data_IF_830960072213
#
_entry.id   IF_830960072213
#
_cell.length_a   1.000
_cell.length_b   1.000
_cell.length_c   1.000
_cell.angle_alpha   90.00
_cell.angle_beta   90.00
_cell.angle_gamma   90.00
#
_symmetry.space_group_name_H-M   'P 1'
#
loop_
_entity.id
_entity.type
_entity.pdbx_description
1 polymer ?
#
# COMPACT_ATOMS: atom_id res chain seq x y z
N UNK A 1 42.41 -14.62 -29.82
CA UNK A 1 40.91 -14.43 -29.49
C UNK A 1 40.44 -14.78 -28.11
N UNK A 2 40.86 -13.54 -27.12
CA UNK A 2 40.91 -13.41 -25.85
C UNK A 2 39.19 -13.00 -25.41
N UNK A 3 38.94 -14.22 -25.01
CA UNK A 3 37.89 -14.32 -24.04
C UNK A 3 37.81 -13.70 -22.85
N UNK A 4 37.92 -13.03 -22.57
CA UNK A 4 37.93 -11.79 -20.94
C UNK A 4 36.39 -12.34 -20.58
N UNK A 5 36.24 -13.38 -19.72
CA UNK A 5 34.77 -13.39 -19.01
C UNK A 5 35.11 -12.05 -18.10
N UNK A 6 33.81 -10.76 -18.70
CA UNK A 6 33.53 -9.95 -17.75
C UNK A 6 32.10 -10.40 -16.59
N UNK A 7 33.32 -11.06 -15.67
CA UNK A 7 32.33 -10.90 -14.34
C UNK A 7 31.84 -9.63 -14.28
N UNK A 8 30.90 -9.61 -14.21
CA UNK A 8 29.74 -8.43 -13.96
C UNK A 8 29.24 -8.60 -12.26
N UNK A 9 30.22 -8.41 -11.20
CA UNK A 9 29.82 -8.15 -9.96
C UNK A 9 29.02 -7.46 -9.66
N UNK A 10 27.97 -8.12 -10.15
CA UNK A 10 26.34 -7.53 -9.45
C UNK A 10 26.65 -7.31 -7.58
N UNK A 11 27.36 -5.81 -6.93
CA UNK A 11 27.56 -5.69 -6.10
C UNK A 11 25.93 -5.73 -4.89
N UNK A 12 26.08 -7.27 -4.51
CA UNK A 12 24.89 -7.23 -3.38
C UNK A 12 25.41 -6.70 -2.61
N UNK A 13 24.18 -5.45 -2.68
CA UNK A 13 23.37 -4.74 -1.79
C UNK A 13 22.53 -5.29 -0.55
N UNK A 14 23.66 -5.73 0.60
CA UNK A 14 23.20 -6.49 1.04
C UNK A 14 22.24 -5.43 2.35
N UNK A 15 21.15 -5.52 2.41
CA UNK A 15 20.59 -3.91 3.12
C UNK A 15 21.15 -4.40 4.68
N UNK A 16 21.86 -3.27 5.46
CA UNK A 16 22.11 -3.47 6.73
C UNK A 16 20.73 -3.84 7.55
N UNK A 17 19.59 -3.67 7.21
CA UNK A 17 18.74 -3.93 8.29
C UNK A 17 17.89 -5.70 8.21
N UNK A 18 18.49 -6.11 9.01
CA UNK A 18 17.76 -7.48 9.59
C UNK A 18 15.85 -7.41 9.29
N UNK A 19 15.35 -8.31 8.45
CA UNK A 19 13.83 -8.23 8.47
C UNK A 19 13.28 -8.97 9.92
N UNK A 20 12.80 -8.17 10.55
CA UNK A 20 12.05 -8.83 11.65
C UNK A 20 9.95 -9.07 11.41
N UNK A 21 9.65 -9.57 12.27
CA UNK A 21 8.24 -9.76 12.25
C UNK A 21 7.51 -8.14 12.97
N UNK A 22 7.34 -7.48 12.06
CA UNK A 22 6.23 -6.13 12.13
C UNK A 22 5.25 -6.32 13.63
N UNK A 23 5.06 -5.77 14.49
CA UNK A 23 4.02 -5.81 15.20
C UNK A 23 2.41 -5.67 14.76
N UNK A 24 2.63 -4.32 13.71
CA UNK A 24 1.00 -4.23 13.44
C UNK A 24 0.77 -5.20 12.22
N UNK A 25 1.31 -5.76 10.96
CA UNK A 25 1.26 -6.48 10.07
C UNK A 25 1.00 -7.59 10.63
N UNK A 26 1.77 -8.40 11.38
CA UNK A 26 2.79 -9.83 11.25
C UNK A 26 3.54 -10.13 10.18
N UNK A 27 3.82 -8.98 9.53
CA UNK A 27 4.49 -10.10 8.55
C UNK A 27 6.13 -9.19 8.73
N UNK A 28 7.01 -10.52 8.17
CA UNK A 28 8.58 -9.93 8.02
C UNK A 28 8.86 -8.86 7.49
N UNK A 29 8.97 -8.17 7.58
CA UNK A 29 9.65 -6.80 6.84
C UNK A 29 10.72 -6.42 7.41
N UNK A 30 11.48 -5.22 6.95
CA UNK A 30 12.44 -4.30 7.10
C UNK A 30 11.48 -3.25 7.89
N UNK A 31 11.87 -3.40 9.12
CA UNK A 31 11.42 -2.07 9.63
C UNK A 31 11.59 -0.29 9.20
N UNK A 32 11.01 0.77 9.36
CA UNK A 32 11.38 1.80 8.97
C UNK A 32 12.72 2.54 9.00
N UNK A 33 13.04 2.68 10.25
CA UNK A 33 14.34 2.84 10.79
C UNK A 33 14.44 2.07 12.59
N UNK A 34 15.59 2.15 12.94
CA UNK A 34 15.60 1.79 14.74
C UNK A 34 14.94 2.38 15.68
N UNK A 35 14.32 3.44 14.93
CA UNK A 35 13.55 4.14 16.03
C UNK A 35 11.40 3.55 16.30
N UNK A 36 11.20 3.42 14.82
CA UNK A 36 10.53 2.73 13.91
C UNK A 36 10.10 1.46 14.51
N UNK A 37 9.81 0.84 15.24
CA UNK A 37 9.03 -0.37 15.42
C UNK A 37 8.50 -1.37 14.54
N UNK A 38 7.62 -0.45 13.50
CA UNK A 38 6.96 -0.74 12.46
C UNK A 38 7.10 -1.00 11.17
N UNK A 39 7.01 -1.77 10.30
CA UNK A 39 7.77 -1.49 8.76
C UNK A 39 6.69 -0.33 7.81
N UNK A 40 7.99 -0.14 6.37
CA UNK A 40 7.35 0.63 6.14
C UNK A 40 6.03 0.99 5.43
N UNK A 41 5.56 -0.65 4.85
CA UNK A 41 4.39 -0.35 4.70
C UNK A 41 3.15 -0.02 5.67
N UNK A 42 3.39 -0.27 6.67
CA UNK A 42 2.15 -0.14 7.83
C UNK A 42 2.43 1.15 8.49
N UNK A 43 3.73 2.44 8.41
CA UNK A 43 3.71 3.53 8.36
C UNK A 43 3.10 4.49 7.45
N UNK A 44 3.82 3.75 6.25
CA UNK A 44 2.70 4.72 5.38
C UNK A 44 1.36 4.54 5.46
N UNK A 45 0.87 2.98 5.22
CA UNK A 45 -0.77 3.21 5.61
C UNK A 45 -1.11 4.24 6.90
N UNK A 46 -0.47 4.33 7.96
CA UNK A 46 -0.73 4.71 8.97
C UNK A 46 -1.09 6.46 8.86
N UNK A 47 0.18 6.68 8.33
CA UNK A 47 -0.33 8.21 7.63
C UNK A 47 -1.14 8.18 6.52
N UNK A 48 -1.61 7.79 5.73
CA UNK A 48 -2.92 7.37 4.96
C UNK A 48 -3.98 7.86 5.99
N UNK A 49 -3.91 7.25 6.77
CA UNK A 49 -5.22 7.22 7.66
C UNK A 49 -5.20 8.71 8.64
N UNK A 50 -4.06 8.80 8.98
CA UNK A 50 -3.88 10.42 10.46
C UNK A 50 -4.84 11.57 9.55
N UNK A 51 -4.94 11.23 7.95
CA UNK A 51 -5.55 12.56 7.46
C UNK A 51 -6.55 12.34 6.89
N UNK A 52 -6.93 10.99 6.62
CA UNK A 52 -8.17 10.70 6.18
C UNK A 52 -8.63 9.37 6.65
N UNK A 53 -9.79 9.14 7.21
CA UNK A 53 -10.37 7.60 7.74
C UNK A 53 -12.31 8.12 7.26
N UNK A 54 -12.59 7.23 6.51
CA UNK A 54 -14.32 7.06 6.47
C UNK A 54 -14.70 6.90 7.75
N UNK A 55 -16.36 7.20 7.98
CA UNK A 55 -17.32 7.13 8.97
C UNK A 55 -17.35 5.78 9.34
N UNK A 56 -16.54 4.51 8.69
CA UNK A 56 -17.04 3.01 8.83
C UNK A 56 -15.91 2.33 9.05
N UNK A 57 -15.14 2.06 10.37
CA UNK A 57 -13.90 1.16 10.94
C UNK A 57 -13.74 -0.15 9.95
N UNK A 58 -15.30 -0.69 9.10
CA UNK A 58 -15.55 -2.06 8.75
C UNK A 58 -14.72 -1.59 7.51
N UNK A 59 -15.33 -0.62 6.54
CA UNK A 59 -14.25 0.06 5.38
C UNK A 59 -12.93 0.07 5.44
N UNK A 60 -12.46 0.79 6.40
CA UNK A 60 -11.10 1.37 7.07
C UNK A 60 -10.63 0.12 7.03
N UNK A 61 -10.66 -0.62 7.73
CA UNK A 61 -10.25 -2.14 8.00
C UNK A 61 -9.58 -3.01 7.01
N UNK A 62 -11.05 -2.91 5.74
CA UNK A 62 -10.90 -3.72 4.46
C UNK A 62 -9.98 -2.79 3.97
N UNK A 63 -9.93 -1.50 3.68
CA UNK A 63 -8.90 -0.42 2.84
C UNK A 63 -7.81 -1.10 3.34
N UNK A 64 -7.41 -0.70 4.72
CA UNK A 64 -5.85 -1.27 5.88
C UNK A 64 -5.33 -2.70 5.57
N UNK A 65 -6.40 -3.45 5.24
CA UNK A 65 -5.64 -4.85 4.99
C UNK A 65 -5.52 -5.07 3.59
N UNK A 66 -6.42 -4.31 2.42
CA UNK A 66 -5.36 -4.54 0.79
C UNK A 66 -4.64 -3.76 0.63
N UNK A 67 -3.71 -2.35 1.37
CA UNK A 67 -2.59 -1.93 1.47
C UNK A 67 -1.94 -2.65 1.98
N UNK A 68 -1.75 -3.38 3.21
CA UNK A 68 -0.85 -3.90 3.84
C UNK A 68 -0.61 -5.30 2.83
N UNK A 69 -1.77 -5.85 2.69
CA UNK A 69 -1.49 -7.44 1.85
C UNK A 69 -0.79 -6.97 0.23
N UNK A 70 -0.91 -5.81 -0.05
CA UNK A 70 -0.49 -5.84 -1.56
C UNK A 70 1.01 -6.28 -2.07
N UNK A 71 1.16 -7.03 -3.12
CA UNK A 71 3.09 -7.77 -3.10
C UNK A 71 3.60 -6.81 -3.91
N UNK A 72 2.23 -5.89 -4.85
CA UNK A 72 2.81 -4.88 -5.56
C UNK A 72 2.22 -3.90 -5.66
N UNK A 73 3.04 -2.58 -6.43
CA UNK A 73 1.81 -1.04 -6.16
C UNK A 73 0.01 -1.04 -6.91
N UNK A 74 0.01 -1.98 -7.42
CA UNK A 74 -1.36 -2.20 -8.71
C UNK A 74 -2.45 -2.94 -7.48
N UNK A 75 -3.21 -2.37 -7.02
CA UNK A 75 -4.67 -2.69 -6.51
C UNK A 75 -5.11 -2.74 -5.56
N UNK A 76 -4.21 -1.46 -5.04
CA UNK A 76 -4.34 -0.84 -3.68
C UNK A 76 -6.12 0.29 -3.77
N UNK A 77 -6.72 -0.41 -2.84
CA UNK A 77 -8.09 0.31 -2.49
C UNK A 77 -7.49 1.71 -1.62
N UNK A 78 -8.04 2.54 -2.27
CA UNK A 78 -7.92 3.89 -1.43
C UNK A 78 -9.42 4.42 -1.48
N UNK A 79 -9.25 5.45 -0.41
CA UNK A 79 -10.63 5.99 0.43
C UNK A 79 -10.65 7.96 -0.11
N UNK A 80 -11.54 7.82 -0.90
CA UNK A 80 -11.69 9.24 -1.79
C UNK A 80 -12.88 10.03 -1.27
N UNK A 81 -13.00 10.75 -0.49
CA UNK A 81 -13.88 11.82 0.08
C UNK A 81 -15.09 12.11 -0.88
N UNK A 82 -16.02 11.76 -0.69
CA UNK A 82 -17.31 12.09 -2.43
C UNK A 82 -17.19 13.23 -2.38
N UNK A 83 -17.16 14.46 -1.50
CA UNK A 83 -16.69 15.91 -2.27
C UNK A 83 -15.93 16.02 -2.82
N UNK A 84 -14.59 15.52 -3.28
CA UNK A 84 -13.87 15.78 -4.43
C UNK A 84 -14.14 15.47 -5.28
N UNK A 85 -15.47 14.47 -6.16
CA UNK A 85 -15.73 14.43 -7.46
C UNK A 85 -16.80 15.46 -7.57
N UNK A 86 -16.83 15.98 -8.85
CA UNK A 86 -17.59 17.11 -9.74
C UNK A 86 -18.11 16.05 -10.75
N UNK A 87 -18.93 16.82 -11.79
CA UNK A 87 -19.57 16.25 -12.89
C UNK A 87 -20.60 15.08 -12.95
N UNK A 88 -21.21 14.14 -11.60
CA UNK A 88 -21.43 13.33 -10.97
C UNK A 88 -22.78 12.82 -12.12
N UNK A 89 -22.63 11.72 -12.82
CA UNK A 89 -23.29 11.53 -13.88
C UNK A 89 -23.76 9.69 -13.15
N UNK A 90 -25.44 9.99 -13.55
CA UNK A 90 -25.36 8.28 -13.31
C UNK A 90 -25.25 7.75 -14.58
N UNK A 91 -24.74 6.54 -14.37
CA UNK A 91 -24.74 4.84 -15.57
C UNK A 91 -26.02 4.24 -15.27
N UNK A 92 -25.89 3.40 -14.06
CA UNK A 92 -26.18 2.05 -14.43
C UNK A 92 -26.74 1.71 -12.63
N UNK A 93 -28.02 1.11 -12.15
CA UNK A 93 -28.03 0.53 -11.13
C UNK A 93 -28.30 -1.42 -11.72
N UNK A 94 -26.70 -1.85 -10.90
CA UNK A 94 -26.76 -3.18 -10.68
C UNK A 94 -27.02 -4.14 -9.83
N UNK A 95 -27.61 -4.85 -9.55
CA UNK A 95 -27.72 -5.59 -8.41
C UNK A 95 -28.44 -4.89 -7.20
N UNK A 96 -26.96 -5.01 -6.39
CA UNK A 96 -27.22 -3.60 -5.12
C UNK A 96 -26.12 -2.48 -5.14
N UNK A 97 -25.72 -2.52 -6.62
CA UNK A 97 -24.87 -0.84 -6.71
C UNK A 97 -25.41 -0.11 -7.49
N UNK A 98 -24.86 1.01 -7.29
CA UNK A 98 -24.94 2.09 -8.30
C UNK A 98 -23.52 2.61 -8.66
N UNK A 99 -23.96 2.74 -10.25
CA UNK A 99 -22.54 2.71 -11.02
C UNK A 99 -22.64 4.67 -11.58
N UNK A 100 -21.71 5.56 -11.19
CA UNK A 100 -21.65 7.03 -11.22
C UNK A 100 -20.49 7.16 -12.03
N UNK A 101 -20.25 8.18 -12.94
CA UNK A 101 -19.11 8.32 -13.73
C UNK A 101 -19.10 9.68 -12.88
N UNK A 102 -17.66 10.21 -12.35
CA UNK A 102 -17.52 11.22 -12.14
C UNK A 102 -15.97 11.91 -12.41
N UNK A 103 -15.32 13.26 -12.50
CA UNK A 103 -14.01 14.17 -12.94
C UNK A 103 -13.74 14.35 -11.44
#
# INVERSE_FOLDING_TARGET
>A
MNNTLIQTTQSIVKSKYKKSKCPECNKRRKPLDEKHQICHVCYKVKMVYKYGSSVNKTIDDFIKYTQINLVNSNGKIEYVPYEQFINIKFIAEVGFSKIYKAT
#
